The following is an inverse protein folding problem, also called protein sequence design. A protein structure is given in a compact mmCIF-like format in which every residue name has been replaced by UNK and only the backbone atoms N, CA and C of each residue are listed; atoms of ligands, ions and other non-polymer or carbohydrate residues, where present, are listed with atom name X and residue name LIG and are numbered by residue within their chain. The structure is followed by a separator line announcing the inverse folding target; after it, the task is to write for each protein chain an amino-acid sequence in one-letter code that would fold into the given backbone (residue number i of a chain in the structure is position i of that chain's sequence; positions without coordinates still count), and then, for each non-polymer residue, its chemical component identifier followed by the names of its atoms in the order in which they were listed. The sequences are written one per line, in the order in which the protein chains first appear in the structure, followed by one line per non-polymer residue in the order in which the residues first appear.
data_IF_616212594717
#
_entry.id   IF_616212594717
#
_cell.length_a   1.000
_cell.length_b   1.000
_cell.length_c   1.000
_cell.angle_alpha   90.00
_cell.angle_beta   90.00
_cell.angle_gamma   90.00
#
_symmetry.space_group_name_H-M   'P 1'
#
loop_
_entity.id
_entity.type
_entity.pdbx_description
1 polymer ?
#
# COMPACT_ATOMS: atom_id res chain seq x y z
N UNK A 1 10.78 62.86 52.88
CA UNK A 1 12.02 61.82 52.27
C UNK A 1 11.08 60.71 51.41
N UNK A 2 11.04 60.56 49.97
CA UNK A 2 10.40 60.17 49.23
C UNK A 2 10.43 58.80 48.75
N UNK A 3 10.27 57.62 49.39
CA UNK A 3 10.56 56.65 48.30
C UNK A 3 9.94 56.18 47.38
N UNK A 4 10.48 57.17 45.99
CA UNK A 4 10.08 56.33 45.00
C UNK A 4 10.43 54.82 44.67
N UNK A 5 9.60 53.86 44.97
CA UNK A 5 10.80 52.41 44.56
C UNK A 5 9.57 51.65 44.00
N UNK A 6 8.90 51.49 43.12
CA UNK A 6 8.00 50.75 42.39
C UNK A 6 8.75 49.13 41.81
N UNK A 7 9.20 47.90 42.91
CA UNK A 7 10.36 47.10 42.42
C UNK A 7 9.19 45.99 42.03
N UNK A 8 8.58 46.11 40.43
CA UNK A 8 8.19 45.45 39.62
C UNK A 8 9.29 44.29 39.32
N UNK A 9 9.42 42.94 39.65
CA UNK A 9 10.39 42.50 39.06
C UNK A 9 9.54 41.70 38.39
N UNK A 10 9.04 42.09 36.99
CA UNK A 10 8.90 41.33 35.91
C UNK A 10 9.59 40.24 35.69
N UNK A 11 9.63 38.99 36.54
CA UNK A 11 10.47 37.91 35.26
C UNK A 11 10.01 37.43 34.07
N UNK A 12 10.63 37.69 33.18
CA UNK A 12 10.10 37.17 32.15
C UNK A 12 9.93 35.60 32.21
N UNK A 13 8.97 35.17 32.35
CA UNK A 13 8.52 33.21 31.92
C UNK A 13 8.88 33.19 30.70
N UNK A 14 10.20 33.06 30.06
CA UNK A 14 10.39 32.94 29.01
C UNK A 14 9.22 31.71 28.45
N UNK A 15 8.37 32.34 27.41
CA UNK A 15 7.28 31.73 26.63
C UNK A 15 8.19 30.28 25.99
N UNK A 16 8.15 28.87 26.05
CA UNK A 16 8.59 27.96 26.03
C UNK A 16 8.44 28.20 24.24
N UNK A 17 9.35 27.36 23.55
CA UNK A 17 9.67 27.17 22.06
C UNK A 17 7.87 26.60 21.70
N UNK A 18 7.18 27.46 20.69
CA UNK A 18 5.83 27.37 20.24
C UNK A 18 6.03 25.99 19.79
N UNK A 19 4.37 25.07 19.46
CA UNK A 19 4.32 23.81 19.04
C UNK A 19 4.71 24.20 17.55
N UNK A 20 4.87 23.29 16.75
CA UNK A 20 5.36 23.42 15.29
C UNK A 20 4.50 22.31 15.13
N UNK A 21 3.45 22.01 14.28
CA UNK A 21 2.25 20.86 13.78
C UNK A 21 3.29 20.60 12.43
N UNK A 22 2.90 18.88 12.41
CA UNK A 22 3.70 17.97 11.38
C UNK A 22 2.69 18.77 10.12
N UNK A 23 3.65 18.66 8.82
CA UNK A 23 2.90 18.99 7.69
C UNK A 23 3.72 18.69 6.47
N UNK A 24 2.92 17.73 5.42
CA UNK A 24 3.13 16.54 4.75
C UNK A 24 3.68 17.81 3.52
N UNK A 25 4.53 17.71 2.23
CA UNK A 25 5.21 17.94 0.97
C UNK A 25 3.83 17.91 -0.07
N UNK A 26 3.89 18.37 -1.09
CA UNK A 26 3.07 18.15 -2.42
C UNK A 26 3.16 16.58 -2.46
N UNK A 27 2.33 16.25 -2.69
CA UNK A 27 2.32 14.74 -3.60
C UNK A 27 3.63 14.49 -4.72
N UNK A 28 4.16 13.69 -4.89
CA UNK A 28 4.68 13.73 -6.32
C UNK A 28 3.37 12.98 -7.33
N UNK A 29 3.91 12.91 -8.77
CA UNK A 29 3.14 12.72 -9.68
C UNK A 29 2.68 11.47 -9.36
N UNK A 30 1.60 10.42 -10.13
CA UNK A 30 1.23 9.04 -10.37
C UNK A 30 2.32 8.79 -10.70
N UNK A 31 2.91 6.99 -10.44
CA UNK A 31 3.41 6.30 -11.53
C UNK A 31 2.34 5.90 -12.69
N UNK A 32 3.15 5.38 -13.99
CA UNK A 32 2.95 4.54 -14.92
C UNK A 32 1.91 3.62 -14.10
N UNK A 33 0.45 3.30 -15.00
CA UNK A 33 -0.22 1.77 -14.33
C UNK A 33 0.61 0.85 -14.66
N UNK A 34 0.31 0.00 -13.35
CA UNK A 34 1.05 -1.33 -13.94
C UNK A 34 1.20 -2.29 -14.80
N UNK A 35 -0.18 -2.18 -15.15
CA UNK A 35 -0.67 -3.03 -16.04
C UNK A 35 -0.86 -2.23 -17.75
N UNK A 36 -0.60 -2.54 -18.96
CA UNK A 36 -0.09 -2.12 -20.18
C UNK A 36 -1.68 -2.00 -20.90
N UNK A 37 -2.80 -2.86 -20.55
CA UNK A 37 -4.01 -2.85 -20.72
C UNK A 37 -4.99 -3.47 -19.85
N UNK A 38 -6.25 -3.22 -19.82
CA UNK A 38 -7.08 -3.53 -18.69
C UNK A 38 -7.26 -3.05 -17.59
N UNK A 39 -7.57 -3.78 -16.24
CA UNK A 39 -7.18 -3.07 -15.08
C UNK A 39 -5.84 -3.00 -14.60
N UNK A 40 -4.67 -2.10 -14.17
CA UNK A 40 -3.74 -2.00 -13.18
C UNK A 40 -3.41 -1.29 -11.84
N UNK A 41 -2.68 -0.91 -10.99
CA UNK A 41 -2.57 -0.19 -9.85
C UNK A 41 -1.66 0.71 -10.62
N UNK A 42 -1.93 1.90 -9.88
CA UNK A 42 -0.26 3.27 -10.15
C UNK A 42 -0.28 3.82 -8.34
N UNK A 43 0.90 4.01 -8.12
CA UNK A 43 1.29 4.49 -6.93
C UNK A 43 1.91 6.50 -6.77
N UNK A 44 1.42 6.82 -5.90
CA UNK A 44 2.29 8.22 -5.54
C UNK A 44 2.79 8.29 -4.27
N UNK A 45 4.10 8.97 -4.40
CA UNK A 45 4.18 9.40 -2.88
C UNK A 45 4.22 10.62 -2.32
N UNK A 46 4.43 10.72 -1.31
CA UNK A 46 4.70 12.28 -0.67
C UNK A 46 5.79 11.84 0.84
N UNK A 47 6.55 13.16 0.94
CA UNK A 47 7.59 13.11 2.04
C UNK A 47 6.68 14.06 3.20
N UNK A 48 6.88 14.06 4.72
CA UNK A 48 7.12 15.12 5.82
C UNK A 48 7.82 16.03 5.46
N UNK A 49 7.59 17.27 5.50
CA UNK A 49 8.37 18.79 4.81
C UNK A 49 8.44 19.02 6.01
N UNK A 50 7.49 19.37 6.88
CA UNK A 50 7.56 19.82 8.41
C UNK A 50 7.62 18.88 9.45
N UNK A 51 8.44 18.45 9.86
CA UNK A 51 8.29 17.80 11.46
C UNK A 51 7.62 18.03 12.55
N UNK A 52 6.77 17.57 13.27
CA UNK A 52 6.64 18.12 14.82
C UNK A 52 7.60 18.34 15.60
N UNK A 53 7.40 19.87 16.04
CA UNK A 53 8.29 19.94 17.34
C UNK A 53 7.58 20.63 18.19
N UNK A 54 8.21 20.34 19.94
CA UNK A 54 7.57 21.13 20.87
C UNK A 54 5.89 20.77 21.11
N UNK A 55 5.69 19.22 20.92
CA UNK A 55 4.46 19.17 21.56
C UNK A 55 3.46 19.72 20.26
N UNK A 56 3.81 19.71 18.87
CA UNK A 56 2.69 20.00 17.84
C UNK A 56 2.92 18.58 17.54
N UNK A 57 1.36 18.48 17.12
CA UNK A 57 0.96 17.40 15.82
C UNK A 57 1.64 16.40 15.29
N UNK A 58 1.56 14.91 15.49
CA UNK A 58 2.85 14.68 14.64
C UNK A 58 1.22 14.59 13.34
N UNK A 59 2.43 14.13 12.01
CA UNK A 59 1.95 13.72 10.45
C UNK A 59 0.96 12.68 10.32
N UNK A 60 -0.59 12.88 10.61
CA UNK A 60 -1.90 11.61 10.65
C UNK A 60 -2.00 11.37 8.86
N UNK A 61 -1.62 10.17 8.83
CA UNK A 61 -2.11 9.52 7.36
C UNK A 61 -0.61 8.98 6.89
N UNK A 62 -0.96 8.66 5.46
CA UNK A 62 0.58 7.74 4.61
C UNK A 62 0.95 8.64 3.54
N UNK A 63 2.06 8.30 3.15
CA UNK A 63 3.28 9.32 2.96
C UNK A 63 3.25 8.18 1.47
N UNK A 64 2.40 6.91 1.18
CA UNK A 64 2.26 6.52 -0.04
C UNK A 64 0.51 6.38 -0.01
N UNK A 65 0.75 6.62 -1.65
CA UNK A 65 -1.15 5.60 -2.35
C UNK A 65 -0.99 5.53 -2.91
N UNK A 66 -2.18 4.11 -3.35
CA UNK A 66 -2.34 3.23 -4.39
C UNK A 66 -3.56 3.75 -5.47
N UNK A 67 -3.82 3.53 -5.97
CA UNK A 67 -5.15 3.88 -6.93
C UNK A 67 -5.06 2.82 -8.46
N UNK A 68 -6.23 2.58 -8.36
CA UNK A 68 -6.56 1.36 -9.53
C UNK A 68 -6.69 2.21 -10.60
N UNK A 69 -6.19 1.76 -12.04
CA UNK A 69 -5.97 2.60 -13.30
C UNK A 69 -6.86 1.55 -14.33
N UNK A 70 -7.86 1.95 -15.06
CA UNK A 70 -8.51 1.56 -15.86
C UNK A 70 -7.66 1.91 -16.96
N UNK A 71 -7.20 0.86 -18.07
CA UNK A 71 -6.90 0.77 -19.35
C UNK A 71 -7.69 0.70 -20.50
N UNK A 72 -7.43 0.64 -21.67
CA UNK A 72 -7.95 -0.18 -22.91
C UNK A 72 -8.01 -1.32 -22.36
N UNK A 73 -8.84 -2.35 -22.90
CA UNK A 73 -8.97 -3.57 -22.68
C UNK A 73 -7.47 -4.75 -23.23
N UNK A 74 -7.15 -5.53 -22.75
CA UNK A 74 -6.47 -5.91 -23.19
C UNK A 74 -6.99 -6.91 -24.63
N UNK A 75 -5.85 -6.54 -25.94
CA UNK A 75 -6.11 -7.72 -26.63
C UNK A 75 -6.46 -9.07 -26.20
N UNK A 76 -7.32 -9.85 -26.24
CA UNK A 76 -7.68 -11.36 -26.10
C UNK A 76 -6.69 -11.56 -27.41
N UNK A 77 -5.33 -12.00 -27.27
CA UNK A 77 -4.90 -13.14 -27.79
C UNK A 77 -5.54 -14.14 -27.50
N UNK A 78 -6.38 -14.24 -28.83
CA UNK A 78 -7.07 -15.85 -28.48
C UNK A 78 -6.10 -17.17 -28.35
N UNK A 79 -6.35 -17.19 -26.97
CA UNK A 79 -5.66 -18.87 -26.89
C UNK A 79 -5.83 -19.35 -27.59
N UNK A 80 -5.33 -20.19 -29.11
CA UNK A 80 -5.81 -21.40 -29.54
C UNK A 80 -5.64 -22.12 -28.88
N UNK A 81 -6.21 -22.94 -28.14
CA UNK A 81 -6.10 -24.05 -27.41
C UNK A 81 -6.28 -25.02 -28.82
N UNK A 82 -5.28 -25.57 -29.57
CA UNK A 82 -5.67 -26.09 -30.44
C UNK A 82 -6.32 -27.58 -30.09
N UNK A 83 -7.66 -28.11 -30.18
CA UNK A 83 -8.50 -28.69 -30.23
C UNK A 83 -7.57 -29.88 -29.50
N UNK A 84 -8.39 -30.48 -28.92
CA UNK A 84 -7.67 -31.43 -27.70
C UNK A 84 -7.85 -32.85 -29.00
N UNK A 85 -6.74 -33.29 -29.35
CA UNK A 85 -7.13 -34.14 -30.79
C UNK A 85 -7.37 -35.77 -29.70
N UNK A 86 -8.51 -36.56 -30.38
CA UNK A 86 -9.12 -37.63 -29.66
C UNK A 86 -7.85 -38.38 -29.22
N UNK A 87 -8.10 -39.21 -28.10
CA UNK A 87 -6.90 -40.08 -27.74
C UNK A 87 -6.04 -40.60 -28.35
N UNK A 88 -4.95 -40.77 -28.67
CA UNK A 88 -3.95 -41.28 -28.90
C UNK A 88 -3.64 -42.20 -27.73
N UNK A 89 -4.05 -43.38 -27.71
CA UNK A 89 -3.85 -44.05 -26.61
C UNK A 89 -2.30 -44.22 -25.68
N UNK A 90 -2.68 -43.91 -24.65
CA UNK A 90 -1.34 -44.14 -23.56
C UNK A 90 -1.12 -45.42 -23.66
N UNK A 91 -0.35 -46.05 -24.03
CA UNK A 91 0.74 -47.10 -23.33
C UNK A 91 1.50 -46.56 -22.56
N UNK A 92 0.56 -46.60 -20.84
CA UNK A 92 1.31 -47.15 -19.90
C UNK A 92 3.23 -46.64 -19.44
N UNK A 93 2.92 -46.01 -18.25
CA UNK A 93 3.98 -45.49 -17.40
C UNK A 93 4.02 -43.65 -17.62
N UNK A 94 3.94 -42.83 -16.58
CA UNK A 94 3.57 -43.07 -14.76
C UNK A 94 2.19 -42.51 -14.32
N UNK A 95 1.93 -43.40 -13.74
CA UNK A 95 0.88 -42.91 -12.61
C UNK A 95 0.94 -42.02 -11.55
N UNK A 96 0.76 -40.64 -11.54
CA UNK A 96 0.38 -40.21 -10.11
C UNK A 96 -1.13 -40.34 -10.42
N UNK A 97 -1.65 -41.43 -10.11
CA UNK A 97 -3.45 -40.89 -9.52
C UNK A 97 -3.16 -40.78 -8.22
N UNK A 98 -3.58 -39.11 -7.64
CA UNK A 98 -4.47 -38.94 -6.79
C UNK A 98 -5.92 -39.60 -7.18
N UNK A 99 -6.39 -40.48 -6.81
CA UNK A 99 -7.59 -41.67 -6.86
C UNK A 99 -8.26 -41.41 -5.25
N UNK A 100 -8.67 -40.60 -4.91
CA UNK A 100 -9.63 -40.93 -3.50
C UNK A 100 -10.54 -41.55 -3.31
N UNK A 101 -10.34 -43.13 -3.53
CA UNK A 101 -11.46 -44.20 -2.86
C UNK A 101 -11.67 -44.77 -1.66
N UNK A 102 -12.57 -44.81 -0.54
CA UNK A 102 -12.29 -45.41 0.39
C UNK A 102 -13.30 -46.37 0.20
N UNK A 103 -13.42 -47.70 -0.03
CA UNK A 103 -14.34 -48.61 -0.12
C UNK A 103 -13.22 -50.36 -0.31
N UNK A 104 -13.00 -50.90 0.66
CA UNK A 104 -13.99 -51.70 1.84
C UNK A 104 -13.18 -52.66 2.61
N UNK A 105 -13.14 -53.06 3.84
CA UNK A 105 -13.01 -54.25 4.27
C UNK A 105 -14.34 -55.04 4.98
N UNK A 106 -14.72 -56.08 4.42
CA UNK A 106 -15.78 -56.91 4.85
C UNK A 106 -14.89 -57.95 3.98
N UNK A 107 -14.32 -58.91 5.11
CA UNK A 107 -13.49 -60.30 4.77
C UNK A 107 -14.69 -61.15 4.64
N UNK A 108 -14.69 -62.20 4.26
CA UNK A 108 -15.71 -63.58 3.77
C UNK A 108 -16.67 -63.80 4.53
#
# INVERSE_FOLDING_TARGET
QSCMGSTKMTRACGRGPQPIACSFSAWHAWSECSATCGEGRRTRSRRIDVEAKSGGEPCLGATTATETCTLLPCKATGCQVSAWTDWGGCQESDAVGAETGHLQQFRH
#
